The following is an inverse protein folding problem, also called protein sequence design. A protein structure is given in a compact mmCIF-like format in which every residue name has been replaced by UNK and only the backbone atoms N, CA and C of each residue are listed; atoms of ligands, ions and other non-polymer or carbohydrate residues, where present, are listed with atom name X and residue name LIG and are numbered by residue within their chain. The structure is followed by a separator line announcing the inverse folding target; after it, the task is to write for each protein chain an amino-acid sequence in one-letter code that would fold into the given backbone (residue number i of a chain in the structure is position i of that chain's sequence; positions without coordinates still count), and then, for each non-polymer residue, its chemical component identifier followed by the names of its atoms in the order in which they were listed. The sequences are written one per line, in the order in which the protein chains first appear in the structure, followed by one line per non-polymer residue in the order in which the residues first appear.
data_IF_662589280919
#
_entry.id   IF_662589280919
#
_cell.length_a   1.000
_cell.length_b   1.000
_cell.length_c   1.000
_cell.angle_alpha   90.00
_cell.angle_beta   90.00
_cell.angle_gamma   90.00
#
_symmetry.space_group_name_H-M   'P 1'
#
loop_
_entity.id
_entity.type
_entity.pdbx_description
1 polymer ?
#
# COMPACT_ATOMS: atom_id res chain seq x y z
N UNK A 1 6.04 -23.17 12.01
CA UNK A 1 6.42 -22.81 13.38
C UNK A 1 5.30 -23.41 14.70
N UNK A 2 4.18 -22.12 14.62
CA UNK A 2 2.82 -22.56 15.88
C UNK A 2 2.97 -24.17 15.96
N UNK A 3 2.51 -24.75 15.21
CA UNK A 3 2.17 -25.94 15.19
C UNK A 3 3.12 -27.18 15.82
N UNK A 4 4.20 -26.88 15.88
CA UNK A 4 5.52 -27.42 16.15
C UNK A 4 5.80 -27.26 17.27
N UNK A 5 5.59 -25.89 17.93
CA UNK A 5 6.10 -25.39 19.20
C UNK A 5 4.82 -26.08 20.03
N UNK A 6 3.64 -26.15 19.62
CA UNK A 6 2.20 -26.93 20.59
C UNK A 6 2.81 -28.48 20.14
N UNK A 7 3.16 -29.06 19.34
CA UNK A 7 3.54 -30.51 19.41
C UNK A 7 4.70 -31.03 20.39
N UNK A 8 5.75 -29.81 20.35
CA UNK A 8 6.78 -29.93 21.58
C UNK A 8 6.38 -29.59 23.28
N UNK A 9 5.49 -28.61 23.48
CA UNK A 9 4.59 -28.63 24.39
C UNK A 9 4.06 -29.61 24.85
N UNK A 10 3.21 -30.89 24.29
CA UNK A 10 3.26 -32.19 24.58
C UNK A 10 3.95 -32.92 25.41
N UNK A 11 5.05 -32.73 24.54
CA UNK A 11 6.12 -33.95 25.29
C UNK A 11 6.86 -33.00 26.36
N UNK A 12 7.02 -32.12 26.89
CA UNK A 12 7.68 -31.25 27.79
C UNK A 12 5.96 -30.95 28.89
N UNK A 13 6.43 -31.85 30.29
CA UNK A 13 5.40 -31.25 31.01
C UNK A 13 5.54 -30.15 32.17
N UNK A 14 7.06 -29.50 31.87
CA UNK A 14 7.85 -28.64 32.66
C UNK A 14 7.24 -27.48 32.63
N UNK A 15 7.71 -26.20 32.73
CA UNK A 15 7.35 -24.75 32.53
C UNK A 15 7.82 -24.64 31.28
N UNK A 16 8.59 -25.16 30.13
CA UNK A 16 9.04 -24.82 29.18
C UNK A 16 7.74 -25.36 28.49
N UNK A 17 7.56 -26.21 28.62
CA UNK A 17 6.49 -26.97 27.72
C UNK A 17 5.09 -26.04 27.87
N UNK A 18 4.66 -25.52 28.85
CA UNK A 18 3.83 -24.31 28.97
C UNK A 18 4.47 -23.06 28.04
N UNK A 19 5.38 -22.73 28.47
CA UNK A 19 5.88 -21.65 27.73
C UNK A 19 5.69 -21.79 25.84
N UNK A 20 6.31 -23.07 25.70
CA UNK A 20 5.85 -23.84 24.23
C UNK A 20 4.51 -23.17 23.41
N UNK A 21 3.82 -24.13 24.69
CA UNK A 21 2.21 -24.04 23.88
C UNK A 21 1.89 -22.82 23.78
N UNK A 22 1.93 -22.09 24.68
CA UNK A 22 1.63 -19.89 24.89
C UNK A 22 2.40 -19.60 23.59
N UNK A 23 3.44 -19.54 23.71
CA UNK A 23 4.31 -19.09 22.21
C UNK A 23 3.46 -19.72 20.51
N UNK A 24 3.32 -21.28 21.19
CA UNK A 24 3.10 -21.72 19.85
C UNK A 24 1.49 -21.19 19.15
N UNK A 25 0.73 -21.01 20.80
CA UNK A 25 -1.05 -20.67 20.26
C UNK A 25 -0.41 -18.83 19.99
N UNK A 26 0.24 -18.24 20.34
CA UNK A 26 0.92 -17.03 19.56
C UNK A 26 1.06 -16.77 18.09
N UNK A 27 2.22 -17.40 17.83
CA UNK A 27 2.25 -17.76 16.59
C UNK A 27 1.41 -17.95 15.62
N UNK A 28 0.62 -18.86 16.03
CA UNK A 28 -0.49 -19.58 15.24
C UNK A 28 -1.54 -17.96 15.00
N UNK A 29 -1.52 -17.38 16.23
CA UNK A 29 -2.79 -16.33 16.24
C UNK A 29 -2.39 -15.62 15.39
N UNK A 30 -0.96 -15.09 15.30
CA UNK A 30 -0.11 -14.40 14.46
C UNK A 30 -0.18 -14.48 12.93
N UNK A 31 -0.08 -15.78 13.18
CA UNK A 31 -0.11 -16.28 11.47
C UNK A 31 -1.70 -15.75 10.51
N UNK A 32 -2.47 -16.08 11.66
CA UNK A 32 -4.19 -16.35 11.02
C UNK A 32 -4.72 -14.77 10.96
N UNK A 33 -4.03 -13.93 11.69
CA UNK A 33 -4.17 -12.13 11.57
C UNK A 33 -3.53 -11.64 10.13
N UNK A 34 -2.69 -12.18 9.94
CA UNK A 34 -2.03 -12.21 8.96
C UNK A 34 -2.47 -12.35 7.82
N UNK A 35 -3.11 -13.26 7.57
CA UNK A 35 -3.68 -14.10 6.65
C UNK A 35 -5.04 -13.20 5.93
N UNK A 36 -5.81 -12.15 7.04
CA UNK A 36 -6.41 -11.22 6.77
C UNK A 36 -5.95 -9.97 6.27
N UNK A 37 -5.28 -9.97 6.15
CA UNK A 37 -4.35 -9.02 5.40
C UNK A 37 -4.38 -8.95 3.82
N UNK A 38 -4.46 -10.38 3.36
CA UNK A 38 -4.14 -11.01 2.06
C UNK A 38 -5.71 -10.32 0.96
N UNK A 39 -6.09 -10.01 2.01
CA UNK A 39 -7.97 -9.14 1.21
C UNK A 39 -7.76 -7.86 0.72
N UNK A 40 -7.20 -7.29 1.88
CA UNK A 40 -7.45 -5.19 1.89
C UNK A 40 -6.39 -5.29 0.56
N UNK A 41 -4.91 -6.31 0.72
CA UNK A 41 -4.06 -6.38 0.07
C UNK A 41 -4.00 -6.35 -1.51
N UNK A 42 -4.90 -7.60 -1.74
CA UNK A 42 -5.35 -7.94 -3.14
C UNK A 42 -6.47 -6.87 -3.63
N UNK A 43 -7.03 -6.06 -3.19
CA UNK A 43 -8.25 -5.30 -3.27
C UNK A 43 -7.02 -4.20 -3.61
N UNK A 44 -6.04 -3.51 -2.64
CA UNK A 44 -5.16 -2.51 -3.06
C UNK A 44 -4.72 -2.65 -4.49
N UNK A 45 -4.19 -3.80 -4.81
CA UNK A 45 -3.53 -3.94 -6.03
C UNK A 45 -4.72 -4.04 -7.53
N UNK A 46 -5.52 -4.62 -7.21
CA UNK A 46 -6.22 -4.80 -8.23
C UNK A 46 -6.73 -3.55 -8.73
N UNK A 47 -7.18 -2.59 -7.59
CA UNK A 47 -7.25 -0.98 -7.42
C UNK A 47 -6.70 -0.44 -8.92
N UNK A 48 -5.13 -0.28 -7.85
CA UNK A 48 -4.32 0.45 -8.58
C UNK A 48 -3.64 -0.03 -9.96
N UNK A 49 -4.00 -1.10 -10.40
CA UNK A 49 -3.75 -1.74 -11.14
C UNK A 49 -4.79 -1.13 -12.63
N UNK A 50 -5.65 -1.26 -12.01
CA UNK A 50 -6.96 -0.98 -13.24
C UNK A 50 -7.18 0.35 -13.25
N UNK A 51 -6.65 1.41 -12.10
CA UNK A 51 -6.54 2.97 -12.65
C UNK A 51 -5.37 2.99 -13.38
N UNK A 52 -3.99 2.13 -13.03
CA UNK A 52 -3.37 2.45 -13.77
C UNK A 52 -4.05 1.89 -15.67
N UNK A 53 -4.13 0.72 -16.36
CA UNK A 53 -4.73 0.26 -16.79
C UNK A 53 -5.46 0.78 -17.95
N UNK A 54 -6.51 1.72 -17.45
CA UNK A 54 -7.81 2.51 -17.41
C UNK A 54 -7.28 3.82 -17.70
N UNK A 55 -7.53 4.11 -16.40
CA UNK A 55 -7.99 5.66 -16.66
C UNK A 55 -6.36 6.25 -16.59
N UNK A 56 -5.00 5.71 -16.42
CA UNK A 56 -4.03 6.98 -16.97
C UNK A 56 -3.99 6.40 -18.58
N UNK A 57 -4.02 5.15 -19.19
CA UNK A 57 -4.20 4.87 -20.37
C UNK A 57 -5.32 5.65 -21.37
N UNK A 58 -6.23 5.86 -20.78
CA UNK A 58 -7.21 6.48 -21.80
C UNK A 58 -7.28 7.98 -21.43
N UNK A 59 -5.98 8.29 -20.46
CA UNK A 59 -5.83 9.87 -20.40
C UNK A 59 -4.69 10.49 -21.52
N UNK A 60 -3.67 9.39 -21.52
CA UNK A 60 -2.70 9.40 -22.40
C UNK A 60 -3.55 9.55 -23.59
N UNK A 61 -3.91 8.69 -23.73
CA UNK A 61 -4.41 8.47 -25.45
C UNK A 61 -5.44 10.12 -25.66
N UNK A 62 -5.85 10.74 -24.92
CA UNK A 62 -6.83 11.73 -25.04
C UNK A 62 -5.62 12.88 -25.26
N UNK A 63 -4.36 13.07 -24.48
CA UNK A 63 -3.26 13.83 -24.33
C UNK A 63 -2.69 13.89 -26.08
N UNK A 64 -2.62 12.12 -26.35
CA UNK A 64 -1.42 12.42 -27.29
C UNK A 64 -2.38 12.67 -29.06
N UNK A 65 -3.78 12.64 -28.73
CA UNK A 65 -4.66 13.43 -29.77
C UNK A 65 -4.79 14.73 -29.84
N UNK A 66 -5.03 15.50 -29.00
CA UNK A 66 -4.49 16.43 -28.40
C UNK A 66 -2.95 17.43 -28.99
N UNK A 67 -1.86 16.58 -28.92
CA UNK A 67 -1.00 16.89 -29.47
C UNK A 67 -0.75 16.93 -31.03
N UNK A 68 -1.60 15.80 -31.37
CA UNK A 68 -1.87 15.66 -32.88
C UNK A 68 -2.35 16.44 -33.67
N UNK A 69 -3.48 17.15 -32.51
CA UNK A 69 -4.33 18.01 -33.12
C UNK A 69 -3.46 19.36 -33.21
N UNK A 70 -2.80 19.78 -32.15
CA UNK A 70 -1.79 21.21 -31.92
C UNK A 70 -0.69 21.00 -33.32
N UNK A 71 -0.33 20.22 -33.81
CA UNK A 71 0.46 19.83 -34.60
C UNK A 71 -0.60 20.45 -35.81
N UNK A 72 -1.66 19.46 -36.59
CA UNK A 72 -2.22 19.89 -37.41
C UNK A 72 -2.57 21.45 -37.41
N UNK A 73 -2.91 22.08 -36.70
CA UNK A 73 -3.17 23.67 -36.50
C UNK A 73 -2.31 24.05 -36.37
N UNK A 74 -0.29 24.04 -36.17
CA UNK A 74 0.07 24.80 -36.74
C UNK A 74 0.93 24.37 -37.56
N UNK A 75 0.65 23.57 -38.70
CA UNK A 75 0.89 22.98 -39.78
C UNK A 75 -0.09 23.79 -40.91
N UNK A 76 -0.97 24.40 -40.13
CA UNK A 76 -2.56 24.87 -41.15
C UNK A 76 -1.75 26.57 -41.15
N UNK A 77 -1.55 26.80 -40.11
CA UNK A 77 -1.18 28.43 -39.75
C UNK A 77 -0.18 28.71 -40.49
N UNK A 78 0.85 27.56 -40.46
CA UNK A 78 2.38 28.00 -40.94
C UNK A 78 1.99 28.17 -43.03
N UNK A 79 1.08 27.37 -42.77
CA UNK A 79 0.67 27.40 -44.53
C UNK A 79 0.27 28.87 -44.88
N UNK A 80 -0.93 28.41 -44.39
CA UNK A 80 -1.30 29.87 -44.77
C UNK A 80 -0.50 31.26 -44.47
N UNK A 81 0.21 31.47 -43.61
CA UNK A 81 2.04 32.24 -43.81
C UNK A 81 2.38 32.13 -45.34
N UNK A 82 2.72 30.82 -45.40
CA UNK A 82 3.64 30.93 -47.35
C UNK A 82 2.85 31.92 -47.82
N UNK A 83 1.61 31.17 -47.76
CA UNK A 83 0.66 31.40 -49.12
C UNK A 83 0.16 33.24 -48.66
N UNK A 84 0.22 33.27 -47.65
CA UNK A 84 0.06 35.19 -47.66
C UNK A 84 1.28 35.78 -47.87
N UNK A 85 2.57 35.27 -47.79
CA UNK A 85 3.56 36.09 -48.38
C UNK A 85 4.18 35.65 -50.17
N UNK A 86 2.80 35.02 -50.16
CA UNK A 86 3.24 34.76 -52.62
C UNK A 86 2.10 34.97 -52.82
N UNK A 87 1.00 36.14 -52.14
CA UNK A 87 -0.39 36.34 -52.63
C UNK A 87 -0.08 37.54 -53.40
N UNK A 88 -0.42 37.41 -54.85
CA UNK A 88 -0.74 38.24 -55.60
C UNK A 88 -1.96 38.58 -55.88
N UNK A 89 -3.00 39.96 -55.18
CA UNK A 89 -4.19 40.69 -55.55
C UNK A 89 -5.00 40.01 -56.74
N UNK A 90 -4.07 40.10 -58.18
CA UNK A 90 -4.45 40.17 -59.25
C UNK A 90 -4.94 38.47 -59.80
N UNK A 91 -4.00 37.32 -59.40
CA UNK A 91 -4.15 36.33 -59.37
C UNK A 91 -5.58 35.52 -58.64
N UNK A 92 -6.45 35.31 -59.37
CA UNK A 92 -7.76 35.28 -58.81
C UNK A 92 -7.56 33.65 -58.15
N UNK A 93 -6.83 32.62 -58.84
CA UNK A 93 -6.89 31.47 -58.42
C UNK A 93 -5.74 31.36 -57.41
N UNK A 94 -5.15 31.99 -56.48
CA UNK A 94 -4.22 32.41 -55.26
C UNK A 94 -5.26 32.69 -54.02
N UNK A 95 -6.15 33.87 -54.50
CA UNK A 95 -7.21 34.45 -53.66
C UNK A 95 -8.05 32.97 -53.22
N UNK A 96 -8.59 31.83 -54.06
CA UNK A 96 -9.45 31.15 -53.87
C UNK A 96 -8.51 30.11 -52.52
N UNK A 97 -7.19 29.85 -53.58
CA UNK A 97 -6.43 29.02 -52.52
C UNK A 97 -6.06 29.41 -50.61
N UNK A 98 -5.89 30.79 -50.68
CA UNK A 98 -5.84 30.92 -49.39
C UNK A 98 -7.07 31.16 -48.43
N UNK A 99 -8.45 31.43 -49.13
CA UNK A 99 -9.30 31.29 -48.59
C UNK A 99 -9.78 29.94 -48.49
N UNK A 100 -9.48 28.69 -49.26
CA UNK A 100 -9.47 27.20 -48.52
C UNK A 100 -8.78 26.99 -47.06
N UNK A 101 -7.39 27.49 -47.25
CA UNK A 101 -6.84 27.54 -46.08
C UNK A 101 -6.84 28.13 -44.74
N UNK A 102 -7.76 29.55 -44.96
CA UNK A 102 -8.54 29.97 -43.55
C UNK A 102 -9.15 29.38 -42.87
N UNK A 103 -10.41 28.16 -44.00
CA UNK A 103 -11.32 27.62 -43.47
C UNK A 103 -10.41 26.24 -42.72
N UNK A 104 -9.61 25.69 -43.73
CA UNK A 104 -8.79 24.93 -42.84
C UNK A 104 -8.18 25.06 -41.34
N UNK A 105 -7.68 26.19 -41.45
CA UNK A 105 -7.19 26.71 -39.82
C UNK A 105 -8.01 27.32 -39.23
N UNK A 106 -9.65 27.72 -38.89
CA UNK A 106 -10.42 27.84 -38.69
C UNK A 106 -10.53 26.19 -38.10
N UNK A 107 -11.08 25.10 -38.76
CA UNK A 107 -11.44 23.94 -38.64
C UNK A 107 -10.30 23.62 -37.56
N UNK A 108 -9.15 23.47 -38.31
CA UNK A 108 -8.01 22.52 -37.12
C UNK A 108 -8.17 23.07 -35.65
N UNK A 109 -8.12 24.44 -35.40
CA UNK A 109 -8.10 25.55 -34.31
C UNK A 109 -9.06 25.20 -33.83
N UNK A 110 -10.67 24.37 -34.06
CA UNK A 110 -11.73 24.66 -33.14
C UNK A 110 -11.45 22.45 -32.80
N UNK A 111 -11.14 22.19 -33.64
CA UNK A 111 -10.76 20.81 -33.09
C UNK A 111 -9.86 20.92 -31.98
N UNK A 112 -8.97 21.28 -32.07
CA UNK A 112 -7.41 21.78 -30.97
C UNK A 112 -8.30 22.57 -29.83
N UNK A 113 -8.94 23.23 -29.93
CA UNK A 113 -9.60 24.07 -28.78
C UNK A 113 -10.28 22.84 -27.99
N UNK A 114 -10.99 21.97 -28.67
CA UNK A 114 -12.24 21.07 -28.26
C UNK A 114 -11.20 19.88 -27.30
N UNK A 115 -10.09 19.54 -27.89
CA UNK A 115 -9.23 18.32 -27.37
C UNK A 115 -8.60 19.00 -26.38
N UNK A 116 -8.16 19.71 -26.43
CA UNK A 116 -7.37 20.94 -25.44
C UNK A 116 -8.16 21.14 -23.86
N UNK A 117 -9.66 21.38 -24.23
CA UNK A 117 -10.47 21.59 -22.88
C UNK A 117 -10.51 20.01 -22.46
N UNK A 118 -10.74 18.98 -23.34
CA UNK A 118 -11.20 17.59 -22.62
C UNK A 118 -10.04 17.04 -22.07
N UNK A 119 -9.01 17.34 -22.81
CA UNK A 119 -7.44 16.74 -21.91
C UNK A 119 -7.37 17.33 -20.55
N UNK A 120 -7.71 18.78 -20.34
CA UNK A 120 -7.79 19.54 -19.02
C UNK A 120 -8.72 18.50 -18.23
N UNK A 121 -10.05 18.49 -18.55
CA UNK A 121 -10.70 18.38 -17.69
C UNK A 121 -9.97 16.23 -17.14
N UNK A 122 -10.00 15.90 -18.61
CA UNK A 122 -9.77 14.53 -17.75
C UNK A 122 -8.35 14.05 -17.22
N UNK A 123 -7.18 15.57 -17.14
CA UNK A 123 -6.41 15.18 -16.34
C UNK A 123 -6.84 15.42 -14.85
N UNK A 124 -8.22 16.45 -14.61
CA UNK A 124 -8.26 16.82 -13.24
C UNK A 124 -8.91 15.74 -12.73
N UNK A 125 -9.98 14.79 -13.78
CA UNK A 125 -10.35 13.81 -13.13
C UNK A 125 -9.92 12.93 -12.63
N UNK A 126 -8.75 12.56 -13.69
CA UNK A 126 -7.40 11.69 -12.82
C UNK A 126 -6.81 11.60 -11.88
N UNK A 127 -6.28 12.89 -11.38
CA UNK A 127 -6.41 13.31 -10.19
C UNK A 127 -7.07 13.03 -8.92
N UNK A 128 -8.48 13.66 -8.98
CA UNK A 128 -9.33 13.13 -8.22
C UNK A 128 -9.50 11.69 -7.77
N UNK A 129 -9.67 11.21 -9.28
CA UNK A 129 -10.16 9.34 -9.05
C UNK A 129 -8.78 8.85 -8.48
N UNK A 130 -7.58 9.19 -8.80
CA UNK A 130 -6.09 8.95 -7.85
C UNK A 130 -6.79 8.87 -6.28
N UNK A 131 -7.16 10.25 -5.71
CA UNK A 131 -6.79 11.02 -4.53
C UNK A 131 -8.07 9.78 -4.15
N UNK A 132 -9.33 9.47 -5.06
CA UNK A 132 -10.31 9.13 -4.17
C UNK A 132 -10.60 7.46 -3.82
N UNK A 133 -9.63 6.94 -4.89
CA UNK A 133 -8.74 5.07 -5.25
C UNK A 133 -8.25 5.00 -3.75
N UNK A 134 -6.68 6.16 -3.56
CA UNK A 134 -5.98 5.35 -2.45
C UNK A 134 -6.55 5.99 -1.08
N UNK A 135 -7.08 6.87 -0.85
CA UNK A 135 -7.93 7.61 0.21
C UNK A 135 -9.09 6.57 0.86
N UNK A 136 -9.48 5.27 -0.09
CA UNK A 136 -10.22 4.45 0.28
C UNK A 136 -9.82 3.29 0.69
N UNK A 137 -9.19 2.76 -0.87
CA UNK A 137 -8.27 1.41 -0.40
C UNK A 137 -6.90 1.28 0.09
N UNK A 138 -6.20 2.11 0.27
CA UNK A 138 -5.04 2.09 1.10
C UNK A 138 -5.22 2.31 2.11
N UNK A 139 -6.14 3.01 2.53
CA UNK A 139 -6.50 3.31 4.33
C UNK A 139 -7.17 2.22 4.59
N UNK A 140 -7.74 1.26 4.11
CA UNK A 140 -8.28 -0.09 4.53
C UNK A 140 -7.38 -1.14 5.01
N UNK A 141 -6.13 -0.77 3.92
CA UNK A 141 -5.06 -2.18 3.94
C UNK A 141 -4.51 -1.45 5.40
N UNK A 142 -4.14 -0.44 5.34
CA UNK A 142 -3.41 0.55 6.51
C UNK A 142 -4.02 0.37 7.84
N UNK A 143 -5.43 0.50 7.90
CA UNK A 143 -6.16 -0.08 9.07
C UNK A 143 -5.55 -1.52 9.21
N UNK A 144 -6.53 -2.25 8.50
CA UNK A 144 -6.13 -3.55 8.59
C UNK A 144 -4.41 -4.43 9.18
N UNK A 145 -3.54 -3.25 8.41
CA UNK A 145 -2.20 -3.21 8.97
C UNK A 145 -1.83 -3.29 10.37
N UNK A 146 -2.26 -1.65 10.62
CA UNK A 146 -2.45 -1.78 12.52
C UNK A 146 -3.17 -2.73 13.14
N UNK A 147 -4.56 -2.61 13.18
CA UNK A 147 -4.76 -3.80 13.65
C UNK A 147 -4.15 -5.31 14.03
N UNK A 148 -3.73 -5.67 12.83
CA UNK A 148 -2.89 -6.95 12.64
C UNK A 148 -1.31 -6.96 14.00
N UNK A 149 -0.58 -5.82 13.73
CA UNK A 149 0.34 -5.25 14.35
C UNK A 149 -0.19 -5.46 15.89
N UNK A 150 -1.34 -4.73 16.51
CA UNK A 150 -1.63 -4.48 17.55
C UNK A 150 -1.99 -5.42 18.21
N UNK A 151 -2.98 -6.45 17.54
CA UNK A 151 -3.31 -7.79 18.57
C UNK A 151 -2.42 -8.52 18.45
N UNK A 152 -1.00 -8.63 17.18
CA UNK A 152 -0.13 -9.81 17.89
C UNK A 152 1.12 -9.74 18.81
N UNK A 153 1.25 -7.89 18.78
CA UNK A 153 1.75 -7.45 19.79
C UNK A 153 1.22 -7.74 21.25
N UNK A 154 0.32 -7.59 21.34
CA UNK A 154 -0.76 -7.79 22.75
C UNK A 154 -0.56 -9.02 23.07
N UNK A 155 -1.03 -10.04 22.20
CA UNK A 155 -0.82 -11.46 22.37
C UNK A 155 0.90 -11.81 22.64
N UNK A 156 1.85 -11.38 21.87
CA UNK A 156 3.03 -11.48 22.53
C UNK A 156 3.72 -11.21 23.48
N UNK A 157 3.06 -9.73 24.18
CA UNK A 157 3.14 -8.83 25.50
C UNK A 157 2.71 -9.86 26.60
N UNK A 158 1.61 -10.41 26.46
CA UNK A 158 1.16 -11.38 27.24
C UNK A 158 1.41 -12.74 27.71
N UNK A 159 2.07 -13.18 26.37
CA UNK A 159 2.69 -14.23 26.90
C UNK A 159 4.28 -13.96 27.40
N UNK A 160 4.57 -13.23 26.70
CA UNK A 160 6.18 -12.54 27.65
C UNK A 160 6.05 -12.75 29.15
N UNK A 161 4.98 -11.46 29.30
CA UNK A 161 4.43 -11.14 30.72
C UNK A 161 4.42 -12.91 31.13
N UNK A 162 3.46 -13.73 31.24
CA UNK A 162 3.10 -14.97 31.77
C UNK A 162 4.39 -15.54 32.03
N UNK A 163 5.69 -15.54 31.48
CA UNK A 163 6.47 -16.08 31.82
C UNK A 163 8.09 -15.17 32.43
N UNK A 164 7.49 -13.92 32.86
CA UNK A 164 8.59 -13.02 33.28
C UNK A 164 9.13 -13.65 34.65
N UNK A 165 10.41 -13.59 34.79
CA UNK A 165 11.19 -13.97 36.01
C UNK A 165 11.72 -15.25 36.12
N UNK A 166 12.06 -15.80 37.17
CA UNK A 166 12.75 -17.09 37.94
C UNK A 166 12.03 -17.98 37.01
N UNK A 167 12.43 -19.38 35.96
CA UNK A 167 12.04 -19.92 36.26
C UNK A 167 12.43 -21.08 36.66
N UNK A 168 11.24 -21.71 37.54
CA UNK A 168 12.17 -23.39 38.04
C UNK A 168 12.03 -24.31 37.26
N UNK A 169 13.69 -25.19 37.44
CA UNK A 169 13.65 -26.10 36.64
C UNK A 169 14.52 -27.06 37.21
N UNK A 170 13.85 -28.38 37.27
CA UNK A 170 14.30 -29.41 37.82
C UNK A 170 14.94 -30.66 37.22
N UNK A 171 16.30 -30.59 37.78
CA UNK A 171 17.20 -31.63 36.71
C UNK A 171 16.68 -33.12 37.17
N UNK A 172 16.72 -33.87 35.88
CA UNK A 172 16.03 -34.76 36.01
C UNK A 172 17.26 -36.15 36.12
N UNK A 173 18.59 -35.83 35.76
CA UNK A 173 19.75 -36.19 36.19
C UNK A 173 21.15 -35.97 36.98
N UNK A 174 20.59 -34.91 37.37
CA UNK A 174 21.80 -34.25 38.09
C UNK A 174 20.95 -33.55 39.94
N UNK A 175 20.58 -35.36 40.60
CA UNK A 175 19.81 -34.58 41.93
C UNK A 175 20.63 -34.02 42.86
N UNK A 176 22.01 -34.13 42.69
CA UNK A 176 22.71 -33.34 44.13
C UNK A 176 22.12 -31.96 43.51
N UNK A 177 22.08 -31.34 42.74
CA UNK A 177 21.97 -30.02 42.04
C UNK A 177 20.48 -29.24 42.69
N UNK A 178 19.40 -30.08 43.03
CA UNK A 178 17.76 -29.94 43.72
C UNK A 178 18.04 -29.19 44.61
N UNK A 179 18.49 -29.23 45.75
CA UNK A 179 18.90 -28.79 46.63
C UNK A 179 19.33 -26.70 46.59
N UNK A 180 20.23 -26.85 45.97
CA UNK A 180 20.51 -25.69 45.88
C UNK A 180 19.51 -24.74 44.89
N UNK A 181 19.17 -25.26 44.08
CA UNK A 181 18.26 -24.66 43.49
C UNK A 181 16.82 -23.99 43.83
N UNK A 182 16.21 -25.28 44.44
CA UNK A 182 15.19 -25.34 45.74
C UNK A 182 15.23 -23.62 46.60
N UNK A 183 16.47 -23.43 47.21
CA UNK A 183 17.75 -22.44 47.85
C UNK A 183 17.29 -21.12 46.70
N UNK A 184 17.42 -21.41 45.53
CA UNK A 184 17.56 -20.21 44.75
C UNK A 184 16.03 -19.59 44.52
N UNK A 185 15.35 -20.81 43.97
CA UNK A 185 13.61 -20.35 44.08
C UNK A 185 12.98 -19.50 45.25
N UNK A 186 13.14 -20.04 45.80
CA UNK A 186 12.68 -19.80 47.46
C UNK A 186 13.36 -18.02 47.77
N UNK A 187 14.90 -17.86 47.04
CA UNK A 187 15.31 -16.43 47.40
C UNK A 187 14.78 -15.54 46.08
N UNK A 188 14.38 -16.15 45.12
CA UNK A 188 14.23 -15.32 43.85
C UNK A 188 12.26 -15.02 44.13
N UNK A 189 11.95 -15.75 44.72
CA UNK A 189 9.87 -15.69 45.15
C UNK A 189 10.23 -14.51 46.29
N UNK A 190 10.75 -14.64 47.45
CA UNK A 190 10.93 -14.00 48.64
C UNK A 190 11.30 -12.04 47.97
N UNK A 191 12.50 -12.00 47.55
CA UNK A 191 12.97 -11.20 46.80
C UNK A 191 11.59 -10.14 45.32
N UNK A 192 10.98 -11.48 45.10
CA UNK A 192 9.32 -10.47 44.48
C UNK A 192 8.48 -10.08 45.15
N UNK A 193 8.16 -10.50 46.59
CA UNK A 193 6.92 -10.45 47.47
C UNK A 193 7.53 -9.24 48.28
N UNK A 194 9.01 -8.85 48.58
CA UNK A 194 9.37 -7.65 49.09
C UNK A 194 9.04 -6.12 48.23
N UNK A 195 9.30 -6.32 46.87
CA UNK A 195 8.82 -5.36 46.22
C UNK A 195 7.38 -5.05 45.73
N UNK A 196 6.81 -5.85 46.18
CA UNK A 196 5.15 -5.08 45.56
C UNK A 196 5.01 -5.04 47.56
N UNK A 197 5.46 -4.88 48.47
CA UNK A 197 5.40 -4.39 49.69
C UNK A 197 5.96 -3.06 50.28
N UNK A 198 6.24 -2.44 49.40
CA UNK A 198 6.80 -1.22 49.58
C UNK A 198 5.79 0.37 48.52
N UNK A 199 4.80 -0.36 47.79
CA UNK A 199 4.25 1.20 47.09
C UNK A 199 2.94 0.98 48.45
N UNK A 200 3.03 1.12 49.51
CA UNK A 200 1.19 1.15 50.36
C UNK A 200 1.43 2.79 51.14
#
# INVERSE_FOLDING_TARGET
MGRFLKSKSSEDKTRAGKMLAAVGKALSHSAQQRLALQNPLTRLQQEVQTFRNRAIDDTASTIKRTEAARNEYRGALLWMKNISEELDPDMGKKLEKFRRVQTQVRKSKANFDRLKLASMQKVDLLAASRCNMLSQVLAAYQDTLLQFWERTARTMVSVSESFKGYQYYEFSLLKELTPAIRKLAQQTSNAAEEDTGNES
#
